data_IF_068222331662
#
_entry.id   IF_068222331662
#
_cell.length_a   1.000
_cell.length_b   1.000
_cell.length_c   1.000
_cell.angle_alpha   90.00
_cell.angle_beta   90.00
_cell.angle_gamma   90.00
#
_symmetry.space_group_name_H-M   'P 1'
#
loop_
_entity.id
_entity.type
_entity.pdbx_description
1 polymer ?
#
# COMPACT_ATOMS: atom_id res chain seq x y z
N UNK A 1 -33.46 49.84 -19.88
CA UNK A 1 -32.17 49.24 -19.73
C UNK A 1 -31.14 50.14 -20.21
N UNK A 2 -30.21 50.67 -20.35
CA UNK A 2 -29.17 51.60 -21.45
C UNK A 2 -27.98 50.25 -22.01
N UNK A 3 -28.02 50.28 -22.96
CA UNK A 3 -26.92 49.82 -23.58
C UNK A 3 -25.33 49.44 -23.10
N UNK A 4 -25.23 50.71 -22.41
CA UNK A 4 -23.73 50.20 -21.73
C UNK A 4 -23.69 48.91 -20.61
N UNK A 5 -25.28 48.87 -19.87
CA UNK A 5 -25.59 47.62 -18.78
C UNK A 5 -25.07 46.82 -19.59
N UNK A 6 -25.98 46.15 -20.54
CA UNK A 6 -25.87 45.06 -21.41
C UNK A 6 -24.55 44.72 -21.38
N UNK A 7 -23.71 45.42 -22.30
CA UNK A 7 -22.19 45.36 -22.36
C UNK A 7 -21.30 44.83 -21.30
N UNK A 8 -21.56 45.87 -19.75
CA UNK A 8 -20.80 44.99 -18.75
C UNK A 8 -21.61 43.82 -18.30
N UNK A 9 -22.80 43.65 -18.11
CA UNK A 9 -23.49 42.18 -17.66
C UNK A 9 -22.66 40.99 -18.77
N UNK A 10 -22.71 41.53 -19.72
CA UNK A 10 -22.06 40.43 -20.94
C UNK A 10 -20.68 39.81 -20.60
N UNK A 11 -19.58 41.12 -20.52
CA UNK A 11 -18.50 40.87 -19.96
C UNK A 11 -17.93 40.03 -18.96
N UNK A 12 -19.04 40.56 -17.55
CA UNK A 12 -18.84 39.60 -16.22
C UNK A 12 -18.91 38.30 -16.70
N UNK A 13 -20.25 38.08 -17.51
CA UNK A 13 -20.91 36.39 -18.04
C UNK A 13 -19.87 35.86 -18.51
N UNK A 14 -18.84 36.60 -19.76
CA UNK A 14 -17.95 35.44 -20.19
C UNK A 14 -16.46 35.48 -19.30
N UNK A 15 -16.50 36.49 -18.03
CA UNK A 15 -15.28 36.11 -17.72
C UNK A 15 -16.04 35.32 -16.56
N UNK A 16 -17.04 34.95 -15.91
CA UNK A 16 -17.02 33.66 -15.20
C UNK A 16 -17.39 32.34 -15.77
N UNK A 17 -17.72 32.30 -17.18
CA UNK A 17 -17.78 31.48 -17.80
C UNK A 17 -16.80 30.63 -17.97
N UNK A 18 -15.59 31.26 -18.65
CA UNK A 18 -13.88 30.99 -18.93
C UNK A 18 -13.48 30.76 -17.59
N UNK A 19 -13.38 31.34 -16.85
CA UNK A 19 -13.16 31.25 -15.41
C UNK A 19 -13.38 29.60 -14.69
N UNK A 20 -14.92 29.45 -14.51
CA UNK A 20 -15.41 27.72 -14.28
C UNK A 20 -14.78 26.78 -15.17
N UNK A 21 -14.60 27.32 -16.75
CA UNK A 21 -13.76 26.42 -17.60
C UNK A 21 -12.63 26.04 -17.26
N UNK A 22 -11.70 27.14 -16.94
CA UNK A 22 -10.58 26.92 -16.52
C UNK A 22 -10.30 26.11 -15.32
N UNK A 23 -11.67 26.15 -14.26
CA UNK A 23 -11.29 25.16 -13.26
C UNK A 23 -11.56 24.25 -13.39
N UNK A 24 -12.69 23.53 -14.29
CA UNK A 24 -13.22 22.28 -14.46
C UNK A 24 -11.94 21.62 -15.58
N UNK A 25 -11.56 22.32 -16.28
CA UNK A 25 -10.38 21.35 -16.90
C UNK A 25 -9.54 21.50 -16.03
N UNK A 26 -8.70 22.26 -14.94
CA UNK A 26 -7.81 21.91 -14.20
C UNK A 26 -8.07 20.48 -13.54
N UNK A 27 -9.41 20.81 -12.78
CA UNK A 27 -9.99 19.54 -11.79
C UNK A 27 -9.32 17.95 -13.24
N UNK A 28 -10.14 17.93 -13.98
CA UNK A 28 -10.24 16.71 -14.80
C UNK A 28 -8.46 16.29 -15.00
N UNK A 29 -7.60 17.46 -15.30
CA UNK A 29 -6.13 16.96 -15.11
C UNK A 29 -5.89 16.48 -14.48
N UNK A 30 -6.20 17.03 -13.21
CA UNK A 30 -5.57 16.27 -12.29
C UNK A 30 -6.36 15.71 -11.58
N UNK A 31 -7.13 14.90 -11.77
CA UNK A 31 -7.86 13.36 -11.28
C UNK A 31 -7.55 12.25 -12.38
N UNK A 32 -7.06 12.94 -13.22
CA UNK A 32 -6.34 11.77 -14.68
C UNK A 32 -4.68 11.43 -14.23
N UNK A 33 -4.13 12.80 -14.02
CA UNK A 33 -2.83 12.57 -13.52
C UNK A 33 -2.57 12.44 -11.73
N UNK A 34 -3.43 12.49 -10.88
CA UNK A 34 -3.26 11.66 -9.84
C UNK A 34 -3.40 10.35 -9.64
N UNK A 35 -2.26 9.72 -8.61
CA UNK A 35 -2.06 8.59 -8.49
C UNK A 35 -3.23 8.26 -7.86
N UNK A 36 -3.93 6.84 -7.91
CA UNK A 36 -4.78 6.70 -6.92
C UNK A 36 -4.03 6.30 -5.43
N UNK A 37 -5.27 6.81 -4.76
CA UNK A 37 -4.68 6.80 -3.10
C UNK A 37 -4.77 5.50 -2.82
N UNK A 38 -3.38 4.67 -2.19
CA UNK A 38 -3.19 3.35 -1.33
C UNK A 38 -4.64 3.70 -0.40
N UNK A 39 -5.58 3.37 -0.89
CA UNK A 39 -6.54 3.09 0.51
C UNK A 39 -6.19 0.99 0.87
N UNK A 40 -6.38 0.95 1.76
CA UNK A 40 -6.15 -0.60 1.95
C UNK A 40 -7.68 -1.08 1.85
N UNK A 41 -8.32 -1.65 1.00
CA UNK A 41 -9.27 -2.52 0.34
C UNK A 41 -8.89 -3.51 0.36
N UNK A 42 -9.88 -4.35 1.99
CA UNK A 42 -9.71 -5.31 1.99
C UNK A 42 -10.27 -6.69 0.56
N UNK A 43 -9.52 -6.71 -0.11
CA UNK A 43 -10.12 -7.62 -1.48
C UNK A 43 -10.17 -9.00 -1.04
N UNK A 44 -11.42 -9.56 -1.37
CA UNK A 44 -11.54 -11.10 -0.90
C UNK A 44 -10.43 -11.99 -1.51
N UNK A 45 -10.02 -11.55 -2.50
CA UNK A 45 -8.71 -12.36 -2.75
C UNK A 45 -7.44 -11.85 -1.90
N UNK A 46 -7.31 -10.91 -2.10
CA UNK A 46 -6.17 -10.81 -0.73
C UNK A 46 -6.64 -11.81 0.63
N UNK A 47 -7.83 -11.84 1.02
CA UNK A 47 -8.22 -12.17 2.00
C UNK A 47 -7.85 -13.79 1.95
N UNK A 48 -7.54 -14.48 1.08
CA UNK A 48 -7.57 -15.69 0.87
C UNK A 48 -6.07 -15.95 1.02
N UNK A 49 -5.32 -14.93 0.41
CA UNK A 49 -3.85 -15.11 0.53
C UNK A 49 -3.55 -15.13 1.52
N UNK A 50 -3.90 -14.13 2.49
CA UNK A 50 -3.45 -13.88 3.97
C UNK A 50 -4.25 -15.27 4.44
N UNK A 51 -5.25 -15.67 4.43
CA UNK A 51 -5.59 -16.66 5.48
C UNK A 51 -3.91 -18.13 5.10
N UNK A 52 -4.07 -18.02 3.99
CA UNK A 52 -3.07 -19.02 3.27
C UNK A 52 -1.35 -18.82 4.06
N UNK A 53 -1.34 -17.50 3.87
CA UNK A 53 0.04 -16.90 4.74
C UNK A 53 -0.44 -17.19 6.00
N UNK A 54 -1.35 -17.21 6.92
CA UNK A 54 -0.96 -17.20 8.04
C UNK A 54 -1.58 -19.36 8.85
N UNK A 55 -2.08 -19.69 7.97
CA UNK A 55 -1.88 -21.29 7.73
C UNK A 55 -0.01 -22.01 7.97
N UNK A 56 0.96 -21.20 6.70
CA UNK A 56 1.69 -21.39 6.49
C UNK A 56 2.54 -20.61 7.89
N UNK A 57 2.61 -19.82 8.36
CA UNK A 57 2.90 -19.03 9.46
C UNK A 57 2.70 -19.85 10.39
N UNK A 58 1.48 -20.49 10.84
CA UNK A 58 1.58 -21.20 12.33
C UNK A 58 2.06 -22.43 12.02
N UNK A 59 2.12 -22.80 11.09
CA UNK A 59 2.81 -24.31 11.21
C UNK A 59 4.22 -24.34 11.33
N UNK A 60 4.71 -23.62 10.31
CA UNK A 60 6.49 -23.24 10.22
C UNK A 60 7.53 -22.33 11.04
N UNK A 61 6.93 -21.32 11.26
CA UNK A 61 7.44 -19.84 12.22
C UNK A 61 7.12 -19.47 13.28
N UNK A 62 5.63 -19.70 13.74
CA UNK A 62 5.06 -19.52 15.24
C UNK A 62 5.90 -20.19 16.40
N UNK A 63 6.65 -20.93 16.42
CA UNK A 63 7.64 -21.51 17.39
C UNK A 63 8.97 -20.38 17.91
N UNK A 64 9.10 -19.57 16.58
CA UNK A 64 10.39 -18.97 16.97
C UNK A 64 9.56 -17.44 16.92
N UNK A 65 8.73 -17.16 16.25
CA UNK A 65 8.65 -15.92 15.86
C UNK A 65 7.01 -15.32 16.70
N UNK A 66 6.45 -16.18 17.18
CA UNK A 66 5.03 -16.02 18.25
C UNK A 66 4.21 -16.03 17.34
N UNK A 67 2.75 -16.35 18.23
CA UNK A 67 1.75 -16.32 17.57
C UNK A 67 1.29 -14.80 17.03
N UNK A 68 1.37 -13.81 17.62
CA UNK A 68 1.44 -12.63 17.15
C UNK A 68 2.55 -11.37 16.49
N UNK A 69 2.92 -12.74 16.13
CA UNK A 69 4.26 -11.64 15.29
C UNK A 69 5.73 -11.30 16.00
N UNK A 70 5.29 -11.14 17.81
CA UNK A 70 5.88 -10.52 18.97
C UNK A 70 7.57 -10.76 18.71
N UNK A 71 7.69 -12.31 18.46
CA UNK A 71 9.22 -13.33 18.56
C UNK A 71 8.75 -13.75 19.94
N UNK A 72 10.24 -14.69 20.24
CA UNK A 72 9.65 -15.84 21.37
C UNK A 72 11.47 -15.47 22.42
N UNK A 73 11.81 -14.88 22.98
CA UNK A 73 13.22 -14.80 23.76
C UNK A 73 13.95 -16.00 23.92
N UNK A 74 15.44 -15.90 23.28
CA UNK A 74 16.52 -16.57 22.79
C UNK A 74 15.90 -17.51 21.47
N UNK A 75 14.25 -17.39 20.85
CA UNK A 75 14.47 -18.13 19.68
C UNK A 75 14.37 -17.43 18.38
N UNK A 76 13.63 -16.20 18.32
CA UNK A 76 13.66 -15.72 16.91
C UNK A 76 13.13 -14.07 17.32
N UNK A 77 13.34 -13.38 16.94
CA UNK A 77 13.06 -11.70 16.53
C UNK A 77 11.74 -11.82 15.94
N UNK A 78 10.66 -10.39 16.52
CA UNK A 78 9.75 -9.92 16.28
C UNK A 78 9.43 -9.70 14.64
N UNK A 79 8.84 -10.24 14.10
CA UNK A 79 8.63 -10.25 13.08
C UNK A 79 7.28 -8.59 12.57
N UNK A 80 7.10 -7.85 13.54
CA UNK A 80 6.22 -6.76 13.55
C UNK A 80 6.67 -5.74 12.72
N UNK A 81 6.58 -5.10 11.30
CA UNK A 81 6.78 -4.55 11.01
C UNK A 81 8.04 -4.56 10.15
N UNK A 82 8.28 -5.80 9.63
CA UNK A 82 9.54 -6.20 9.04
C UNK A 82 8.84 -5.92 7.26
N UNK A 83 7.97 -6.25 7.45
CA UNK A 83 7.13 -6.26 6.07
C UNK A 83 7.63 -7.30 4.84
N UNK A 84 6.69 -7.40 3.93
CA UNK A 84 6.87 -8.52 2.71
C UNK A 84 8.06 -8.78 1.91
N UNK A 85 8.84 -7.77 1.27
CA UNK A 85 9.63 -7.35 0.57
C UNK A 85 10.63 -8.60 1.68
N UNK A 86 11.14 -8.23 2.80
CA UNK A 86 12.06 -8.66 3.61
C UNK A 86 11.99 -10.20 3.93
N UNK A 87 10.53 -10.65 4.04
CA UNK A 87 10.10 -12.08 4.53
C UNK A 87 10.01 -12.71 3.00
N UNK A 88 9.70 -12.20 1.99
CA UNK A 88 10.00 -12.85 0.77
C UNK A 88 11.65 -13.20 0.60
N UNK A 89 12.47 -12.06 0.80
CA UNK A 89 14.18 -12.48 0.33
C UNK A 89 14.33 -13.69 1.23
N UNK A 90 14.38 -13.54 2.43
CA UNK A 90 14.40 -14.79 3.63
C UNK A 90 14.34 -15.94 3.09
N UNK A 91 12.77 -16.02 2.68
CA UNK A 91 12.20 -17.30 2.49
C UNK A 91 12.18 -17.86 0.62
N UNK A 92 12.18 -16.99 -0.25
CA UNK A 92 12.58 -17.43 -1.37
C UNK A 92 14.09 -17.30 -1.50
N UNK A 93 14.97 -17.20 -1.19
CA UNK A 93 16.66 -17.22 -0.81
C UNK A 93 16.57 -18.62 -0.12
N UNK A 94 15.79 -19.23 1.00
CA UNK A 94 16.23 -20.32 1.62
C UNK A 94 16.73 -20.05 3.05
N UNK A 95 16.84 -19.09 3.67
CA UNK A 95 17.71 -18.57 4.47
C UNK A 95 17.14 -18.49 6.06
N UNK A 96 15.63 -18.60 5.56
CA UNK A 96 14.34 -18.87 6.53
C UNK A 96 13.61 -19.73 5.69
N UNK A 97 12.61 -20.63 6.41
CA UNK A 97 12.98 -20.68 8.17
C UNK A 97 13.99 -21.88 8.21
N UNK A 98 14.57 -20.89 9.14
CA UNK A 98 16.61 -21.57 9.90
C UNK A 98 15.94 -22.91 10.74
N UNK A 99 17.18 -23.42 10.87
CA UNK A 99 16.81 -25.08 11.62
C UNK A 99 18.12 -24.26 13.09
N UNK A 100 18.48 -23.78 13.03
CA UNK A 100 19.41 -23.30 14.35
C UNK A 100 19.83 -21.43 14.46
N UNK A 101 19.40 -20.77 15.58
CA UNK A 101 19.72 -19.80 15.67
C UNK A 101 21.53 -19.45 15.08
N UNK A 102 22.08 -19.74 14.15
CA UNK A 102 23.87 -19.11 14.27
C UNK A 102 23.80 -17.77 13.56
N UNK A 103 25.17 -17.07 13.94
CA UNK A 103 25.36 -15.85 13.41
C UNK A 103 24.94 -15.15 11.82
N UNK A 104 24.91 -16.47 10.99
CA UNK A 104 24.39 -16.16 9.48
C UNK A 104 23.56 -17.14 9.06
N UNK A 105 22.39 -16.68 8.30
CA UNK A 105 20.95 -17.81 7.59
C UNK A 105 22.15 -18.29 6.60
N UNK A 106 22.78 -19.50 6.46
CA UNK A 106 23.04 -19.86 5.26
C UNK A 106 21.77 -20.49 4.35
N UNK A 107 22.11 -20.39 3.06
CA UNK A 107 21.36 -20.47 2.36
C UNK A 107 21.08 -22.10 1.89
N UNK A 108 19.59 -22.36 2.09
CA UNK A 108 19.77 -24.05 1.73
C UNK A 108 20.08 -24.34 0.49
N UNK A 109 20.02 -25.53 -0.25
CA UNK A 109 20.98 -26.33 -0.82
C UNK A 109 19.07 -26.76 -2.03
N UNK A 110 18.79 -26.22 -2.97
CA UNK A 110 17.54 -26.74 -3.65
C UNK A 110 17.46 -28.18 -3.89
#
# INVERSE_FOLDING_TARGET
>A
MSDKSRRRLRRRLTGALLLVFGLGLSGVVAATLTPQPQVAVADQSQSALLRTGQELFETACITCHGANLQGVEGRGPSLVGVGEAAVFFQVSSGRMPMIRNEAQAMRKTP
#
